data_IF_319398991335
#
_entry.id   IF_319398991335
#
_cell.length_a   1.000
_cell.length_b   1.000
_cell.length_c   1.000
_cell.angle_alpha   90.00
_cell.angle_beta   90.00
_cell.angle_gamma   90.00
#
_symmetry.space_group_name_H-M   'P 1'
#
loop_
_entity.id
_entity.type
_entity.pdbx_description
1 polymer ?
#
# COMPACT_ATOMS: atom_id res chain seq x y z
N UNK A 1 29.17 -7.32 -30.63
CA UNK A 1 28.83 -6.79 -29.59
C UNK A 1 27.30 -7.16 -29.52
N UNK A 2 27.11 -7.69 -28.93
CA UNK A 2 25.44 -8.03 -27.95
C UNK A 2 24.71 -7.03 -28.30
N UNK A 3 23.70 -7.29 -29.40
CA UNK A 3 22.12 -6.52 -29.39
C UNK A 3 21.25 -6.71 -28.30
N UNK A 4 20.86 -5.50 -27.56
CA UNK A 4 19.99 -5.20 -26.58
C UNK A 4 18.52 -6.03 -26.95
N UNK A 5 18.27 -7.35 -27.11
CA UNK A 5 17.09 -8.29 -27.42
C UNK A 5 15.81 -7.88 -26.99
N UNK A 6 15.67 -7.53 -25.76
CA UNK A 6 14.39 -6.94 -25.09
C UNK A 6 15.02 -6.44 -23.32
N UNK A 7 14.44 -5.58 -23.06
CA UNK A 7 13.67 -5.23 -21.94
C UNK A 7 12.82 -5.07 -21.15
N UNK A 8 12.48 -5.36 -19.58
CA UNK A 8 11.12 -5.69 -19.60
C UNK A 8 11.14 -4.81 -18.40
N UNK A 9 10.32 -3.81 -17.91
CA UNK A 9 9.85 -2.87 -17.62
C UNK A 9 8.79 -3.54 -16.43
N UNK A 10 9.21 -3.03 -15.03
CA UNK A 10 8.01 -3.15 -14.35
C UNK A 10 6.88 -1.95 -14.63
N UNK A 11 5.76 -1.87 -13.94
CA UNK A 11 5.30 -0.84 -13.85
C UNK A 11 5.15 0.09 -12.40
N UNK A 12 5.36 -0.21 -11.54
CA UNK A 12 5.04 0.08 -9.95
C UNK A 12 6.80 0.53 -9.96
N UNK A 13 6.99 2.10 -9.64
CA UNK A 13 8.27 2.50 -9.39
C UNK A 13 9.34 2.17 -10.46
N UNK A 14 9.48 1.65 -11.57
CA UNK A 14 10.07 2.09 -12.92
C UNK A 14 9.29 3.04 -14.23
N UNK A 15 8.23 3.24 -14.22
CA UNK A 15 7.44 3.65 -15.32
C UNK A 15 7.02 4.85 -15.15
N UNK A 16 6.24 4.54 -13.57
CA UNK A 16 4.95 5.98 -13.10
C UNK A 16 5.46 5.68 -11.19
N UNK A 17 5.78 6.75 -10.60
CA UNK A 17 5.80 6.91 -9.51
C UNK A 17 4.20 6.26 -8.82
N UNK A 18 3.71 5.47 -9.20
CA UNK A 18 2.05 5.23 -9.02
C UNK A 18 2.29 4.59 -7.08
N UNK A 19 3.23 4.13 -6.76
CA UNK A 19 3.55 3.45 -4.94
C UNK A 19 3.23 4.84 -4.47
N UNK A 20 3.77 5.84 -4.99
CA UNK A 20 4.32 7.28 -3.66
C UNK A 20 3.17 8.40 -3.89
N UNK A 21 2.26 8.28 -4.92
CA UNK A 21 1.04 9.34 -5.30
C UNK A 21 -0.24 8.78 -5.50
N UNK A 22 0.01 7.07 -5.91
CA UNK A 22 -1.16 6.56 -6.30
C UNK A 22 -1.47 5.72 -4.61
N UNK A 23 -0.50 4.79 -4.96
CA UNK A 23 -0.76 3.95 -3.87
C UNK A 23 -0.63 4.30 -2.30
N UNK A 24 -0.41 4.73 -1.65
CA UNK A 24 0.51 5.54 -0.53
C UNK A 24 -1.14 6.65 -0.18
N UNK A 25 -1.44 7.00 -1.11
CA UNK A 25 -2.76 8.02 -0.50
C UNK A 25 -4.30 7.03 -0.64
N UNK A 26 -4.22 6.39 -1.41
CA UNK A 26 -5.18 5.27 -1.54
C UNK A 26 -5.29 4.37 -0.44
N UNK A 27 -4.07 4.17 0.46
CA UNK A 27 -3.67 3.60 1.87
C UNK A 27 -4.39 4.32 2.85
N UNK A 28 -4.02 5.44 3.16
CA UNK A 28 -4.52 7.00 3.93
C UNK A 28 -5.78 7.14 3.66
N UNK A 29 -5.98 7.16 2.26
CA UNK A 29 -8.01 7.20 2.80
C UNK A 29 -8.68 6.03 3.24
N UNK A 30 -8.02 5.10 2.55
CA UNK A 30 -8.70 3.60 3.18
C UNK A 30 -8.97 3.57 4.67
N UNK A 31 -7.83 4.24 5.64
CA UNK A 31 -7.46 4.27 6.95
C UNK A 31 -8.28 5.06 7.33
N UNK A 32 -8.26 6.23 6.55
CA UNK A 32 -9.20 7.56 7.63
C UNK A 32 -10.80 7.30 7.62
N UNK A 33 -11.31 6.42 6.43
CA UNK A 33 -12.76 5.49 6.36
C UNK A 33 -13.11 5.17 7.24
N UNK A 34 -12.11 3.84 7.87
CA UNK A 34 -11.67 2.91 8.94
C UNK A 34 -11.91 3.38 10.47
N UNK A 35 -12.14 4.96 10.21
CA UNK A 35 -11.81 5.97 11.70
C UNK A 35 -10.55 5.20 12.03
N UNK A 36 -9.19 5.05 11.53
CA UNK A 36 -7.95 5.50 11.84
C UNK A 36 -7.68 6.15 11.58
N UNK A 37 -6.38 6.81 12.95
CA UNK A 37 -5.37 7.74 12.94
C UNK A 37 -3.96 7.63 11.85
N UNK A 38 -4.01 6.38 11.51
CA UNK A 38 -2.67 5.59 10.57
C UNK A 38 -2.20 6.78 9.52
N UNK A 39 -1.25 7.14 9.34
CA UNK A 39 -1.11 8.17 8.34
C UNK A 39 0.58 7.24 7.53
N UNK A 40 0.17 7.16 6.33
CA UNK A 40 1.68 6.80 6.20
C UNK A 40 2.20 7.52 4.91
N UNK A 41 3.20 8.34 5.73
CA UNK A 41 4.23 9.04 5.13
C UNK A 41 5.25 8.92 3.88
N UNK A 42 5.72 9.55 3.32
CA UNK A 42 6.88 8.98 2.35
C UNK A 42 7.92 8.07 2.83
N UNK A 43 8.55 8.59 3.87
CA UNK A 43 9.34 8.20 4.93
C UNK A 43 9.06 6.46 5.12
N UNK A 44 8.07 6.41 5.43
CA UNK A 44 7.55 5.26 6.34
C UNK A 44 7.07 4.09 5.39
N UNK A 45 6.11 5.00 4.13
CA UNK A 45 5.78 4.19 2.66
C UNK A 45 7.13 3.62 2.35
N UNK A 46 7.88 3.81 1.82
CA UNK A 46 9.34 3.67 1.37
C UNK A 46 9.87 2.72 2.30
N UNK A 47 10.01 2.42 4.08
CA UNK A 47 10.39 1.04 4.29
C UNK A 47 9.03 0.19 4.26
N UNK A 48 7.76 0.17 4.47
CA UNK A 48 6.54 -0.52 3.98
C UNK A 48 6.82 -1.17 2.47
N UNK A 49 7.16 -0.99 1.51
CA UNK A 49 7.57 -1.07 0.44
C UNK A 49 8.26 -2.47 -0.06
N UNK A 50 9.34 -2.72 1.14
CA UNK A 50 9.68 -3.74 0.82
C UNK A 50 9.26 -5.25 1.16
N UNK A 51 8.06 -5.02 2.02
CA UNK A 51 6.58 -5.97 2.06
C UNK A 51 5.99 -6.27 0.32
N UNK A 52 6.47 -6.90 -0.52
CA UNK A 52 5.06 -7.23 -1.80
C UNK A 52 3.90 -7.58 -0.88
N UNK A 53 2.84 -7.10 -2.08
CA UNK A 53 1.27 -7.27 -1.16
C UNK A 53 0.56 -6.28 -0.55
N UNK A 54 -0.38 -5.82 -0.49
CA UNK A 54 -0.90 -5.06 -0.13
C UNK A 54 -1.86 -5.17 1.36
N UNK A 55 -2.22 -6.55 1.40
CA UNK A 55 -2.34 -6.87 2.70
C UNK A 55 -1.31 -7.43 3.88
N UNK A 56 -0.22 -8.10 3.30
CA UNK A 56 0.97 -8.18 3.69
C UNK A 56 1.71 -7.09 4.38
N UNK A 57 1.84 -5.81 3.56
CA UNK A 57 2.02 -4.41 4.23
C UNK A 57 1.33 -3.79 5.58
N UNK A 58 0.05 -4.14 5.22
CA UNK A 58 -0.81 -3.54 6.52
C UNK A 58 -0.24 -4.51 7.46
N UNK A 59 -0.01 -5.87 7.19
CA UNK A 59 0.18 -6.68 8.41
C UNK A 59 1.84 -6.15 9.01
N UNK A 60 2.76 -6.08 8.13
CA UNK A 60 3.81 -5.69 8.35
C UNK A 60 4.01 -4.48 9.63
N UNK A 61 3.13 -3.39 8.60
CA UNK A 61 2.93 -2.35 9.35
C UNK A 61 2.45 -2.14 10.93
N UNK A 62 1.65 -3.07 11.44
CA UNK A 62 0.64 -3.93 12.24
C UNK A 62 2.01 -4.06 13.51
N UNK A 63 3.05 -5.33 12.64
CA UNK A 63 3.80 -5.83 13.49
C UNK A 63 4.97 -4.92 14.22
N UNK A 64 5.72 -4.01 12.83
CA UNK A 64 6.49 -3.33 12.91
C UNK A 64 6.81 -2.02 13.94
N UNK A 65 5.74 -1.47 13.22
CA UNK A 65 5.34 -0.04 13.40
C UNK A 65 4.28 0.44 14.17
N UNK A 66 3.40 -0.17 14.17
CA UNK A 66 2.16 0.00 15.09
C UNK A 66 1.70 -1.24 15.95
N UNK A 67 2.90 -1.48 17.06
CA UNK A 67 2.78 -2.38 18.15
C UNK A 67 1.12 -2.25 18.94
N UNK A 68 1.18 -0.96 19.20
CA UNK A 68 0.56 -1.07 20.27
C UNK A 68 -1.35 -0.35 19.64
N UNK A 69 -1.47 -0.68 18.44
CA UNK A 69 -2.72 -0.85 17.78
C UNK A 69 -3.69 -2.75 18.54
N UNK A 70 -4.30 -2.16 19.55
CA UNK A 70 -5.64 -3.34 19.39
C UNK A 70 -6.33 -3.96 18.51
N UNK A 71 -5.22 -5.12 18.41
CA UNK A 71 -5.84 -5.99 16.84
C UNK A 71 -6.97 -6.66 17.37
N UNK A 72 -8.36 -6.32 16.13
CA UNK A 72 -9.32 -7.55 16.33
C UNK A 72 -9.16 -8.82 16.35
N UNK A 73 -9.94 -9.45 16.41
CA UNK A 73 -10.37 -10.84 16.85
C UNK A 73 -10.17 -11.49 15.34
N UNK A 74 -10.70 -10.76 14.61
CA UNK A 74 -11.14 -11.17 12.98
C UNK A 74 -9.63 -10.37 12.43
N UNK A 75 -8.52 -10.13 12.50
CA UNK A 75 -7.64 -9.25 12.20
C UNK A 75 -7.37 -9.53 10.81
N UNK A 76 -7.54 -10.84 10.29
CA UNK A 76 -7.59 -10.99 8.61
C UNK A 76 -8.29 -10.72 7.84
N UNK A 77 -9.66 -10.72 8.30
CA UNK A 77 -10.84 -9.98 7.21
C UNK A 77 -10.96 -8.39 7.66
N UNK A 78 -10.27 -7.64 8.97
CA UNK A 78 -10.15 -6.46 8.88
C UNK A 78 -9.03 -6.03 8.32
N UNK A 79 -8.11 -6.63 7.81
CA UNK A 79 -6.87 -6.14 6.69
C UNK A 79 -7.27 -6.40 5.15
N UNK A 80 -8.13 -7.53 5.39
CA UNK A 80 -8.63 -7.58 3.90
C UNK A 80 -9.50 -6.51 3.38
N UNK A 81 -10.45 -5.93 4.64
CA UNK A 81 -11.35 -4.90 4.78
C UNK A 81 -10.81 -3.35 3.72
N UNK A 82 -9.83 -3.66 4.60
CA UNK A 82 -8.94 -1.77 4.21
C UNK A 82 -8.40 -2.26 3.19
N UNK A 83 -7.87 -3.12 2.52
CA UNK A 83 -7.27 -3.66 1.39
C UNK A 83 -8.16 -3.49 0.06
N UNK A 84 -9.58 -4.14 0.25
CA UNK A 84 -10.72 -3.51 -0.36
C UNK A 84 -10.80 -2.17 -0.57
N UNK A 85 -10.81 -1.72 0.41
CA UNK A 85 -11.37 0.07 0.47
C UNK A 85 -9.77 0.93 0.01
N UNK A 86 -9.07 0.37 -0.02
CA UNK A 86 -7.70 1.35 -0.71
C UNK A 86 -7.59 0.63 -2.18
N UNK A 87 -8.46 -0.37 -2.69
CA UNK A 87 -8.68 -0.71 -4.00
C UNK A 87 -9.37 0.24 -4.53
N UNK A 88 -10.56 0.66 -4.19
CA UNK A 88 -11.78 1.60 -4.72
C UNK A 88 -10.87 3.07 -4.57
N UNK A 89 -10.23 3.02 -3.76
CA UNK A 89 -9.63 4.86 -3.63
C UNK A 89 -8.60 4.61 -5.29
N UNK A 90 -7.85 3.77 -4.97
CA UNK A 90 -7.03 3.63 -6.35
C UNK A 90 -7.28 3.78 -7.34
N UNK A 91 -8.57 3.10 -7.91
CA UNK A 91 -9.50 3.04 -8.83
C UNK A 91 -10.13 4.55 -9.00
N UNK A 92 -10.25 4.98 -7.90
CA UNK A 92 -11.21 6.39 -8.10
C UNK A 92 -10.05 7.40 -8.34
N UNK A 93 -8.94 7.15 -7.83
CA UNK A 93 -7.62 8.18 -8.35
C UNK A 93 -6.89 8.25 -9.96
N UNK A 94 -7.39 7.03 -10.48
CA UNK A 94 -6.57 6.94 -11.78
C UNK A 94 -7.93 7.24 -12.91
N UNK A 95 -9.25 7.48 -12.42
CA UNK A 95 -10.38 7.81 -13.23
C UNK A 95 -10.00 9.34 -13.04
N UNK A 96 -9.70 10.22 -12.36
CA UNK A 96 -8.90 12.10 -12.53
C UNK A 96 -8.06 11.47 -13.59
#
# INVERSE_FOLDING_TARGET
MAELEALVFDVDGTLADTERDGHRVAFNRAFEDAGLDWEWDVPLYGRLLSVTGGKERIRYYLDEFNRGFARPAALDEFIAGLHRAKTAHYMALMAE
#
